data_IF_764760611363
#
_entry.id   IF_764760611363
#
_cell.length_a   1.000
_cell.length_b   1.000
_cell.length_c   1.000
_cell.angle_alpha   90.00
_cell.angle_beta   90.00
_cell.angle_gamma   90.00
#
_symmetry.space_group_name_H-M   'P 1'
#
loop_
_entity.id
_entity.type
_entity.pdbx_description
1 polymer ?
#
# COMPACT_ATOMS: atom_id res chain seq x y z
N UNK A 1 8.14 13.61 -25.58
CA UNK A 1 8.96 12.58 -26.12
C UNK A 1 7.54 11.56 -26.57
N UNK A 2 7.77 10.59 -27.54
CA UNK A 2 6.56 10.05 -27.81
C UNK A 2 7.58 8.16 -26.96
N UNK A 3 6.19 7.79 -26.69
CA UNK A 3 6.53 6.36 -26.12
C UNK A 3 7.78 5.54 -27.22
N UNK A 4 8.66 4.91 -26.87
CA UNK A 4 9.47 4.09 -27.31
C UNK A 4 9.44 2.54 -27.32
N UNK A 5 9.11 1.85 -28.62
CA UNK A 5 9.46 0.44 -28.44
C UNK A 5 10.45 -0.45 -28.83
N UNK A 6 11.61 -0.81 -28.28
CA UNK A 6 12.35 -1.59 -29.30
C UNK A 6 12.96 -2.99 -28.62
N UNK A 7 13.84 -3.46 -29.31
CA UNK A 7 14.22 -4.97 -28.69
C UNK A 7 15.72 -4.48 -28.60
N UNK A 8 16.36 -4.57 -28.44
CA UNK A 8 17.59 -4.28 -27.79
C UNK A 8 18.06 -5.66 -27.53
N UNK A 9 20.16 -5.94 -27.51
CA UNK A 9 20.69 -6.63 -27.17
C UNK A 9 21.11 -6.62 -25.46
N UNK A 10 20.78 -7.58 -25.02
CA UNK A 10 21.48 -7.39 -23.32
C UNK A 10 23.06 -6.37 -23.18
N UNK A 11 23.94 -6.86 -24.19
CA UNK A 11 25.06 -5.96 -24.52
C UNK A 11 24.78 -4.71 -25.11
N UNK A 12 23.84 -4.18 -25.95
CA UNK A 12 23.56 -2.74 -25.93
C UNK A 12 22.96 -2.16 -24.85
N UNK A 13 21.96 -2.96 -24.10
CA UNK A 13 21.07 -2.10 -23.07
C UNK A 13 22.04 -2.05 -21.62
N UNK A 14 23.08 -2.83 -21.28
CA UNK A 14 24.29 -2.55 -20.36
C UNK A 14 25.33 -2.12 -20.86
N UNK A 15 25.68 -1.56 -21.78
CA UNK A 15 26.40 -0.62 -22.25
C UNK A 15 25.86 1.10 -22.35
N UNK A 16 24.57 1.26 -22.39
CA UNK A 16 23.59 2.41 -22.42
C UNK A 16 24.49 3.45 -21.28
N UNK A 17 24.63 4.59 -21.30
CA UNK A 17 25.10 5.74 -20.28
C UNK A 17 24.03 5.99 -19.81
N UNK A 18 23.56 6.27 -18.68
CA UNK A 18 22.44 6.68 -17.45
C UNK A 18 21.61 5.90 -16.80
N UNK A 19 21.69 4.69 -17.24
CA UNK A 19 21.06 3.64 -16.59
C UNK A 19 20.97 4.07 -14.47
N UNK A 20 19.72 4.19 -14.18
CA UNK A 20 19.87 4.73 -12.75
C UNK A 20 18.89 3.38 -11.84
N UNK A 21 19.31 3.30 -10.89
CA UNK A 21 18.31 2.63 -10.04
C UNK A 21 17.24 3.68 -9.04
N UNK A 22 15.97 4.13 -9.62
CA UNK A 22 15.76 5.32 -8.66
C UNK A 22 15.02 4.34 -7.47
N UNK A 23 15.41 5.86 -6.31
CA UNK A 23 14.82 5.23 -4.81
C UNK A 23 13.00 4.52 -4.48
N UNK A 24 12.96 4.87 -5.63
CA UNK A 24 11.29 4.06 -5.17
C UNK A 24 11.27 2.73 -5.75
N UNK A 25 12.37 2.35 -6.55
CA UNK A 25 12.41 0.45 -6.29
C UNK A 25 12.33 -0.30 -5.25
N UNK A 26 12.46 -1.42 -5.54
CA UNK A 26 12.45 -2.55 -4.34
C UNK A 26 13.78 -2.89 -3.79
N UNK A 27 14.00 -3.03 -2.81
CA UNK A 27 15.22 -3.50 -2.14
C UNK A 27 15.64 -5.44 -3.52
N UNK A 28 16.50 -5.01 -3.56
CA UNK A 28 17.23 -6.51 -4.13
C UNK A 28 16.84 -7.49 -3.29
N UNK A 29 16.09 -8.45 -4.04
CA UNK A 29 15.68 -9.52 -3.22
C UNK A 29 15.62 -10.86 -3.83
N UNK A 30 16.05 -11.21 -5.39
CA UNK A 30 16.34 -12.60 -5.98
C UNK A 30 16.87 -13.19 -5.14
N UNK A 31 16.98 -14.74 -5.14
CA UNK A 31 17.62 -15.07 -4.24
C UNK A 31 18.71 -16.25 -5.02
N UNK A 32 19.03 -17.60 -4.80
CA UNK A 32 20.48 -18.08 -5.67
C UNK A 32 18.99 -18.98 -6.02
N UNK A 33 17.82 -19.44 -5.51
CA UNK A 33 17.02 -20.43 -6.87
C UNK A 33 16.92 -19.79 -8.19
N UNK A 34 16.58 -18.16 -7.88
CA UNK A 34 16.38 -17.35 -8.96
C UNK A 34 17.72 -17.22 -10.19
N UNK A 35 18.88 -16.79 -9.39
CA UNK A 35 20.12 -17.23 -10.36
C UNK A 35 20.16 -18.47 -11.05
N UNK A 36 19.70 -19.77 -10.49
CA UNK A 36 20.16 -20.68 -11.01
C UNK A 36 19.31 -20.84 -12.33
N UNK A 37 18.15 -20.53 -11.99
CA UNK A 37 16.94 -20.40 -13.41
C UNK A 37 17.47 -19.93 -14.43
N UNK A 38 18.27 -18.75 -13.95
CA UNK A 38 18.73 -17.79 -15.35
C UNK A 38 19.83 -18.56 -15.73
N UNK A 39 20.48 -18.90 -15.07
CA UNK A 39 21.87 -19.60 -15.80
C UNK A 39 21.40 -20.66 -16.29
N UNK A 40 20.46 -21.65 -16.19
CA UNK A 40 20.02 -23.14 -16.60
C UNK A 40 19.09 -22.57 -17.75
N UNK A 41 18.46 -21.34 -17.89
CA UNK A 41 17.66 -21.21 -18.81
C UNK A 41 18.72 -20.64 -19.85
N UNK A 42 19.32 -19.69 -19.35
CA UNK A 42 20.77 -19.50 -20.54
C UNK A 42 21.49 -20.40 -21.17
N UNK A 43 22.16 -21.73 -20.11
CA UNK A 43 22.31 -22.53 -21.10
C UNK A 43 21.76 -23.39 -21.97
N UNK A 44 20.50 -23.63 -21.30
CA UNK A 44 19.33 -24.81 -21.95
C UNK A 44 19.19 -23.61 -23.44
N UNK A 45 19.05 -22.38 -23.39
CA UNK A 45 19.10 -21.49 -24.62
C UNK A 45 20.41 -21.54 -25.72
N UNK A 46 21.49 -22.07 -25.33
CA UNK A 46 22.71 -21.79 -26.18
C UNK A 46 22.55 -22.59 -27.16
N UNK A 47 23.20 -22.26 -28.07
CA UNK A 47 22.62 -22.44 -29.82
C UNK A 47 21.49 -21.99 -30.62
N UNK A 48 20.49 -21.58 -29.57
CA UNK A 48 19.56 -20.69 -30.34
C UNK A 48 20.16 -18.81 -30.93
N UNK A 49 19.80 -18.66 -32.27
CA UNK A 49 20.37 -17.73 -33.16
C UNK A 49 19.78 -16.26 -32.09
N UNK A 50 18.75 -16.36 -31.55
CA UNK A 50 18.27 -15.36 -30.71
C UNK A 50 17.20 -15.77 -29.29
N UNK A 51 17.28 -15.26 -28.17
CA UNK A 51 16.33 -15.52 -27.29
C UNK A 51 16.18 -14.64 -26.51
N UNK A 52 14.87 -14.61 -26.71
CA UNK A 52 14.17 -13.33 -25.56
C UNK A 52 14.11 -13.25 -24.00
N UNK A 53 14.98 -12.39 -23.33
CA UNK A 53 15.14 -12.78 -21.82
C UNK A 53 14.15 -12.00 -21.39
N UNK A 54 13.19 -11.81 -21.83
CA UNK A 54 12.25 -10.64 -21.44
C UNK A 54 12.11 -9.43 -21.48
N UNK A 55 11.49 -8.38 -20.38
CA UNK A 55 11.24 -7.06 -21.07
C UNK A 55 11.78 -6.21 -20.11
N UNK A 56 12.21 -5.10 -20.13
CA UNK A 56 12.37 -3.72 -19.37
C UNK A 56 11.55 -2.35 -19.50
N UNK A 57 11.19 -1.77 -18.47
CA UNK A 57 10.80 -0.56 -18.90
C UNK A 57 11.36 0.67 -18.07
N UNK A 58 11.84 1.23 -18.91
CA UNK A 58 12.71 2.65 -18.64
C UNK A 58 11.63 3.88 -18.73
N UNK A 59 12.16 4.76 -18.00
CA UNK A 59 11.78 6.27 -17.55
C UNK A 59 12.55 7.27 -17.73
N UNK A 60 12.59 8.09 -18.69
CA UNK A 60 13.13 9.30 -18.88
C UNK A 60 13.47 10.05 -17.35
N UNK A 61 14.52 9.95 -16.76
CA UNK A 61 14.43 11.29 -15.54
C UNK A 61 15.37 12.45 -15.73
N UNK A 62 15.62 13.31 -16.07
CA UNK A 62 16.30 14.93 -15.73
C UNK A 62 18.14 14.17 -16.63
N UNK A 63 18.11 13.33 -17.44
CA UNK A 63 19.17 12.61 -18.26
C UNK A 63 19.28 10.96 -17.87
N UNK A 64 18.61 11.02 -16.88
CA UNK A 64 19.00 9.31 -16.82
C UNK A 64 17.39 8.39 -16.81
N UNK A 65 18.11 7.17 -17.26
CA UNK A 65 17.10 5.98 -17.53
C UNK A 65 16.93 5.11 -16.37
N UNK A 66 15.57 5.59 -15.44
CA UNK A 66 15.44 5.27 -14.47
C UNK A 66 14.46 3.64 -14.46
N UNK A 67 15.42 2.74 -14.28
CA UNK A 67 14.20 1.46 -14.61
C UNK A 67 13.27 1.44 -13.71
N UNK A 68 12.69 1.05 -14.18
CA UNK A 68 10.90 1.12 -13.42
C UNK A 68 10.36 -0.69 -13.29
N UNK A 69 10.90 -1.40 -14.26
CA UNK A 69 11.05 -2.65 -14.53
C UNK A 69 12.19 -3.59 -15.08
N UNK A 70 12.71 -4.75 -14.24
CA UNK A 70 13.85 -5.25 -14.91
C UNK A 70 15.16 -4.99 -13.83
N UNK A 71 14.82 -4.48 -12.77
CA UNK A 71 15.90 -4.26 -12.01
C UNK A 71 16.91 -5.32 -10.99
N UNK A 72 15.82 -6.52 -11.20
CA UNK A 72 16.55 -7.41 -10.14
C UNK A 72 17.12 -8.50 -11.29
N UNK A 73 16.85 -8.74 -12.79
CA UNK A 73 17.37 -9.17 -13.57
C UNK A 73 18.68 -9.11 -14.03
N UNK A 74 18.47 -6.94 -13.96
CA UNK A 74 19.91 -6.10 -14.67
C UNK A 74 20.70 -6.37 -13.66
N UNK A 75 20.77 -6.08 -12.22
CA UNK A 75 21.85 -6.12 -10.91
C UNK A 75 22.05 -7.84 -11.30
N UNK A 76 21.12 -8.72 -11.41
CA UNK A 76 21.90 -10.52 -11.15
C UNK A 76 22.85 -10.33 -12.67
N UNK A 77 22.41 -9.93 -13.55
CA UNK A 77 23.02 -10.07 -15.04
C UNK A 77 24.67 -9.25 -14.03
N UNK A 78 24.37 -7.92 -13.76
CA UNK A 78 25.58 -7.27 -13.71
C UNK A 78 26.79 -7.93 -12.68
N UNK A 79 26.29 -8.55 -11.76
CA UNK A 79 27.40 -9.36 -10.69
C UNK A 79 27.99 -10.45 -11.43
N UNK A 80 27.04 -10.79 -12.31
CA UNK A 80 28.00 -12.03 -13.13
C UNK A 80 28.61 -11.36 -14.03
N UNK A 81 28.80 -10.28 -14.78
CA UNK A 81 30.01 -9.60 -15.37
C UNK A 81 31.20 -9.22 -14.31
N UNK A 82 30.84 -8.85 -13.05
CA UNK A 82 31.50 -8.45 -12.45
C UNK A 82 32.07 -9.90 -12.07
N UNK A 83 31.98 -10.87 -11.71
CA UNK A 83 32.62 -11.80 -11.49
C UNK A 83 33.72 -12.49 -12.75
N UNK A 84 33.17 -11.97 -13.72
CA UNK A 84 33.97 -12.44 -15.26
C UNK A 84 34.82 -11.59 -15.44
N UNK A 85 35.38 -10.65 -14.61
CA UNK A 85 36.39 -9.20 -14.95
C UNK A 85 35.56 -8.33 -16.13
N UNK A 86 33.98 -8.59 -16.61
CA UNK A 86 34.29 -8.08 -18.00
C UNK A 86 33.43 -6.79 -17.84
N UNK A 87 33.41 -6.09 -16.37
CA UNK A 87 32.26 -5.05 -15.65
C UNK A 87 32.56 -3.77 -16.69
N UNK A 88 34.01 -3.69 -16.41
CA UNK A 88 34.53 -2.12 -16.96
C UNK A 88 33.85 -1.95 -18.74
N UNK A 89 33.28 -2.98 -19.50
CA UNK A 89 32.88 -2.70 -21.01
C UNK A 89 31.64 -2.05 -20.72
N UNK A 90 30.51 -2.67 -19.64
CA UNK A 90 29.36 -2.21 -19.21
C UNK A 90 28.90 -1.15 -18.47
N UNK A 91 29.08 0.16 -19.22
CA UNK A 91 28.95 1.36 -17.82
C UNK A 91 27.68 1.42 -17.54
N UNK A 92 26.63 1.03 -17.67
CA UNK A 92 25.42 1.14 -17.38
C UNK A 92 25.28 -0.48 -16.53
N UNK A 93 26.11 -1.37 -16.66
CA UNK A 93 25.95 -2.38 -15.67
C UNK A 93 26.77 -2.08 -14.57
N UNK A 94 28.09 -1.18 -14.45
CA UNK A 94 28.69 -0.87 -13.84
C UNK A 94 28.07 0.88 -12.52
N UNK A 95 27.15 1.48 -13.19
CA UNK A 95 26.25 2.39 -12.84
C UNK A 95 25.01 1.23 -12.23
N UNK A 96 24.83 0.54 -12.41
CA UNK A 96 23.92 -0.48 -11.46
C UNK A 96 24.49 -0.70 -10.06
N UNK A 97 25.72 -1.53 -9.99
CA UNK A 97 26.34 -2.08 -8.66
C UNK A 97 26.82 -0.96 -8.03
N UNK A 98 26.89 0.26 -8.75
CA UNK A 98 27.72 1.53 -8.26
C UNK A 98 26.89 2.08 -7.13
N UNK A 99 25.36 2.10 -7.40
CA UNK A 99 24.33 2.44 -6.91
C UNK A 99 24.08 2.06 -5.34
N UNK A 100 23.26 2.95 -4.37
CA UNK A 100 23.52 2.79 -2.70
C UNK A 100 22.80 2.10 -3.00
N UNK A 101 23.07 1.23 -1.85
CA UNK A 101 22.40 -0.22 -1.38
C UNK A 101 22.69 -0.39 -0.04
N UNK A 102 21.22 -0.53 0.81
CA UNK A 102 21.14 -0.85 2.18
C UNK A 102 21.19 -2.23 2.24
N UNK A 103 21.03 -2.68 3.48
CA UNK A 103 21.60 -4.24 4.15
C UNK A 103 21.06 -5.49 3.47
N UNK A 104 19.38 -5.52 3.20
CA UNK A 104 18.88 -6.18 2.43
C UNK A 104 19.42 -6.72 0.94
N UNK A 105 19.10 -5.48 -0.03
CA UNK A 105 19.99 -5.58 -0.85
C UNK A 105 21.20 -5.86 -0.87
N UNK A 106 22.40 -5.69 -0.29
CA UNK A 106 23.77 -6.30 0.00
C UNK A 106 23.73 -7.67 0.71
N UNK A 107 22.61 -8.11 1.33
CA UNK A 107 22.92 -9.41 1.53
C UNK A 107 22.09 -10.74 0.83
N UNK A 108 21.30 -10.06 0.35
CA UNK A 108 21.04 -11.07 -1.61
C UNK A 108 22.13 -10.71 -2.45
N UNK A 109 22.95 -9.78 -2.92
CA UNK A 109 23.27 -9.28 -3.55
C UNK A 109 24.54 -10.55 -3.25
N UNK A 110 25.39 -10.45 -2.03
CA UNK A 110 26.39 -11.38 -1.94
C UNK A 110 26.15 -12.64 -2.14
N UNK A 111 24.84 -12.89 -1.36
CA UNK A 111 24.39 -14.52 -1.56
C UNK A 111 24.37 -15.16 -3.23
N UNK A 112 23.74 -14.75 -4.07
CA UNK A 112 23.97 -14.06 -5.11
C UNK A 112 25.14 -14.56 -5.57
N UNK A 113 26.46 -13.53 -5.36
CA UNK A 113 27.25 -13.40 -6.22
C UNK A 113 28.14 -14.59 -5.54
N UNK A 114 28.32 -15.66 -4.18
CA UNK A 114 28.50 -16.50 -4.31
C UNK A 114 27.90 -17.72 -4.85
N UNK A 115 26.66 -17.56 -5.25
CA UNK A 115 26.16 -18.62 -6.08
C UNK A 115 26.47 -18.70 -8.00
N UNK A 116 26.51 -17.58 -8.45
CA UNK A 116 27.74 -17.34 -9.38
C UNK A 116 28.62 -17.86 -8.96
N UNK A 117 29.06 -17.86 -8.14
CA UNK A 117 30.74 -18.27 -8.13
C UNK A 117 30.56 -20.13 -7.91
N UNK A 118 29.60 -20.55 -7.49
CA UNK A 118 29.65 -21.66 -7.13
C UNK A 118 29.06 -22.14 -8.94
N UNK A 119 28.19 -21.84 -9.56
CA UNK A 119 27.80 -22.22 -10.62
C UNK A 119 29.00 -21.68 -11.69
N UNK A 120 29.59 -21.02 -11.30
CA UNK A 120 31.21 -20.78 -12.62
C UNK A 120 32.01 -22.17 -12.05
N UNK A 121 32.49 -22.66 -11.23
CA UNK A 121 33.40 -23.77 -10.50
C UNK A 121 32.95 -24.70 -10.90
N UNK A 122 31.50 -24.90 -11.12
CA UNK A 122 30.63 -26.31 -11.70
C UNK A 122 30.67 -26.32 -12.74
N UNK A 123 30.58 -25.61 -13.87
CA UNK A 123 30.72 -25.32 -15.96
C UNK A 123 31.87 -25.63 -15.84
N UNK A 124 33.23 -24.75 -15.35
CA UNK A 124 34.65 -24.40 -15.62
C UNK A 124 34.33 -23.05 -16.38
N UNK A 125 35.12 -21.97 -15.85
CA UNK A 125 35.32 -20.65 -16.74
C UNK A 125 35.37 -20.47 -18.07
N UNK A 126 35.50 -21.44 -18.85
CA UNK A 126 35.32 -21.10 -20.06
C UNK A 126 33.60 -21.44 -20.62
N UNK A 127 33.34 -22.20 -20.05
CA UNK A 127 31.78 -22.16 -20.38
C UNK A 127 30.93 -21.36 -19.40
N UNK A 128 31.58 -20.86 -18.65
CA UNK A 128 30.83 -19.63 -18.01
C UNK A 128 30.89 -18.84 -18.85
N UNK A 129 32.46 -18.38 -19.51
CA UNK A 129 32.46 -17.33 -20.47
C UNK A 129 31.84 -17.45 -21.84
N UNK A 130 31.38 -18.74 -22.29
CA UNK A 130 30.75 -18.86 -23.30
C UNK A 130 28.76 -18.94 -23.14
N UNK A 131 28.50 -18.89 -21.84
CA UNK A 131 27.30 -18.28 -21.68
C UNK A 131 27.24 -17.01 -21.40
N UNK A 132 27.86 -16.67 -20.50
CA UNK A 132 27.97 -14.99 -20.16
C UNK A 132 28.30 -14.04 -21.68
N UNK A 133 28.94 -14.62 -23.35
CA UNK A 133 28.81 -14.27 -24.29
C UNK A 133 27.71 -14.36 -25.20
N UNK A 134 26.88 -15.77 -24.95
CA UNK A 134 25.60 -15.89 -25.46
C UNK A 134 24.37 -15.19 -24.93
N UNK A 135 24.28 -14.70 -23.37
CA UNK A 135 23.88 -13.81 -22.94
C UNK A 135 23.74 -12.43 -23.49
N UNK A 136 25.33 -12.02 -23.24
CA UNK A 136 25.53 -10.69 -23.93
C UNK A 136 24.84 -10.15 -26.08
N UNK A 137 25.40 -11.43 -26.68
CA UNK A 137 25.33 -10.94 -28.11
C UNK A 137 24.22 -12.06 -28.62
N UNK A 138 23.76 -12.79 -27.86
CA UNK A 138 22.43 -13.50 -28.86
C UNK A 138 21.19 -13.69 -27.77
N UNK A 139 20.56 -12.64 -26.36
CA UNK A 139 19.66 -12.47 -26.23
C UNK A 139 19.29 -11.10 -26.13
N UNK A 140 17.97 -11.00 -26.54
CA UNK A 140 17.63 -9.76 -26.72
C UNK A 140 16.15 -9.40 -25.81
N UNK A 141 16.28 -8.22 -25.29
CA UNK A 141 15.07 -7.73 -24.19
C UNK A 141 14.28 -6.41 -24.64
N UNK A 142 12.99 -6.66 -24.27
CA UNK A 142 12.16 -5.58 -25.04
C UNK A 142 12.06 -4.65 -24.17
N UNK A 143 12.68 -3.55 -24.81
CA UNK A 143 12.67 -2.11 -23.96
C UNK A 143 11.43 -0.89 -24.45
N UNK A 144 11.22 -1.12 -23.53
CA UNK A 144 9.68 0.27 -23.07
C UNK A 144 10.51 1.40 -22.85
N UNK A 145 10.63 2.76 -23.92
CA UNK A 145 11.27 3.78 -22.71
C UNK A 145 10.35 5.06 -22.81
N UNK A 146 9.88 5.27 -21.53
CA UNK A 146 8.68 6.41 -21.08
C UNK A 146 9.36 8.03 -20.84
N UNK A 147 8.42 8.83 -22.07
CA UNK A 147 9.02 10.12 -21.65
C UNK A 147 9.34 10.39 -20.09
N UNK A 148 9.27 11.75 -19.84
CA UNK A 148 9.66 12.26 -18.09
C UNK A 148 8.02 12.45 -17.84
N UNK A 149 7.36 12.70 -18.44
CA UNK A 149 6.14 13.18 -17.82
C UNK A 149 5.41 12.04 -17.92
N UNK A 150 5.30 10.76 -18.00
CA UNK A 150 4.35 9.19 -18.14
C UNK A 150 5.22 8.55 -17.24
N UNK A 151 5.66 8.75 -16.20
CA UNK A 151 6.18 7.02 -14.65
C UNK A 151 4.48 6.90 -14.81
N UNK A 152 3.85 7.25 -14.57
CA UNK A 152 2.38 6.80 -14.13
C UNK A 152 1.97 5.70 -15.30
N UNK A 153 2.20 6.18 -16.21
CA UNK A 153 1.86 4.94 -17.35
C UNK A 153 2.84 3.81 -17.72
N UNK A 154 4.19 4.36 -16.80
CA UNK A 154 5.28 3.37 -17.26
C UNK A 154 4.68 1.97 -15.89
N UNK A 155 4.49 2.75 -14.72
CA UNK A 155 3.97 1.90 -13.82
C UNK A 155 2.34 1.19 -14.16
N UNK A 156 1.76 1.51 -14.57
CA UNK A 156 0.51 1.10 -15.44
C UNK A 156 1.08 -0.47 -16.39
N UNK A 157 1.71 -0.27 -17.16
CA UNK A 157 2.44 -1.23 -18.25
C UNK A 157 3.17 -2.26 -17.51
N UNK A 158 3.93 -1.51 -16.41
CA UNK A 158 4.55 -2.49 -15.48
C UNK A 158 3.51 -3.91 -14.91
N UNK A 159 2.35 -3.28 -14.88
CA UNK A 159 1.53 -4.07 -13.59
C UNK A 159 0.71 -5.29 -15.01
N UNK A 160 0.57 -4.61 -16.02
CA UNK A 160 -0.28 -5.26 -17.24
C UNK A 160 1.25 -6.22 -17.64
N UNK A 161 2.25 -6.25 -17.71
CA UNK A 161 3.12 -6.92 -17.94
C UNK A 161 3.59 -8.31 -16.86
N UNK A 162 3.36 -7.72 -15.48
CA UNK A 162 3.28 -8.78 -14.44
C UNK A 162 2.37 -9.78 -14.27
N UNK A 163 1.98 -10.22 -15.22
CA UNK A 163 1.44 -11.61 -14.85
C UNK A 163 1.73 -12.64 -14.07
N UNK A 164 2.82 -12.55 -13.38
CA UNK A 164 3.79 -13.18 -12.91
C UNK A 164 3.99 -12.76 -11.50
N UNK A 165 4.22 -11.93 -11.65
CA UNK A 165 4.82 -11.24 -10.32
C UNK A 165 3.38 -10.43 -9.33
N UNK A 166 4.29 -9.66 -8.04
CA UNK A 166 3.68 -9.14 -7.29
C UNK A 166 3.03 -7.76 -8.16
N UNK A 167 1.37 -7.69 -8.07
CA UNK A 167 0.88 -7.11 -8.92
C UNK A 167 0.67 -5.33 -8.00
N UNK A 168 0.81 -4.15 -9.11
CA UNK A 168 0.94 -2.42 -8.10
C UNK A 168 -0.25 -2.70 -8.02
N UNK A 169 0.04 -1.78 -6.61
CA UNK A 169 -1.55 -1.86 -5.67
C UNK A 169 -1.70 0.03 -5.96
N UNK A 170 -2.20 0.72 -5.86
CA UNK A 170 -2.61 2.15 -6.03
C UNK A 170 -1.48 3.25 -5.02
N UNK A 171 -0.91 2.15 -3.42
CA UNK A 171 -0.26 2.94 -2.82
C UNK A 171 1.25 2.36 -3.07
N UNK A 172 1.70 1.90 -4.04
CA UNK A 172 3.26 1.81 -4.85
C UNK A 172 3.16 3.05 -5.84
N UNK A 173 1.98 3.77 -6.32
CA UNK A 173 2.36 4.91 -7.01
C UNK A 173 2.32 6.00 -5.96
N UNK A 174 2.19 6.44 -5.00
CA UNK A 174 2.07 6.94 -3.58
C UNK A 174 3.33 7.09 -3.51
N UNK A 175 4.14 6.04 -3.04
CA UNK A 175 5.39 5.53 -2.81
C UNK A 175 6.46 6.29 -3.34
N UNK A 176 6.05 5.93 -4.71
CA UNK A 176 6.93 6.28 -5.69
C UNK A 176 7.39 8.35 -5.69
N UNK A 177 6.46 8.26 -5.88
CA UNK A 177 5.40 10.39 -5.68
C UNK A 177 5.99 10.93 -4.60
N UNK A 178 5.77 10.64 -3.28
CA UNK A 178 6.66 10.94 -1.80
C UNK A 178 7.81 10.64 -2.03
N UNK A 179 8.67 9.39 -2.55
CA UNK A 179 9.98 9.34 -2.62
C UNK A 179 10.94 10.46 -3.33
N UNK A 180 10.17 10.85 -4.57
CA UNK A 180 10.77 12.11 -5.36
C UNK A 180 10.62 13.45 -5.21
N UNK A 181 10.03 13.47 -3.62
CA UNK A 181 9.87 14.53 -3.06
C UNK A 181 10.71 14.35 -1.76
N UNK A 182 11.52 13.86 -1.54
CA UNK A 182 12.52 13.77 -0.66
C UNK A 182 14.02 14.43 -1.00
N UNK A 183 14.36 15.05 0.14
CA UNK A 183 15.75 15.67 0.09
C UNK A 183 17.00 14.41 -0.22
N UNK A 184 16.32 13.54 0.75
CA UNK A 184 17.77 12.18 0.49
C UNK A 184 17.15 11.39 0.03
N UNK A 185 17.66 10.04 -0.33
CA UNK A 185 17.23 8.82 -0.69
C UNK A 185 17.58 7.78 0.55
N UNK A 186 16.56 7.34 1.40
CA UNK A 186 17.02 6.40 2.15
C UNK A 186 15.82 5.18 1.96
N UNK A 187 17.13 4.10 1.48
CA UNK A 187 16.20 2.86 1.25
C UNK A 187 15.63 1.98 2.50
N UNK A 188 15.69 2.74 3.99
CA UNK A 188 15.28 2.04 5.09
C UNK A 188 14.07 2.37 5.23
N UNK A 189 13.24 3.61 4.41
CA UNK A 189 12.04 4.02 4.60
C UNK A 189 11.18 2.87 3.22
N UNK A 190 11.88 2.63 2.70
CA UNK A 190 11.62 1.02 1.15
C UNK A 190 10.86 0.34 1.65
N UNK A 191 12.35 -0.36 2.73
CA UNK A 191 12.75 -1.40 3.37
C UNK A 191 11.06 -1.75 4.32
N UNK A 192 10.98 -0.46 4.95
CA UNK A 192 10.15 -0.49 6.28
C UNK A 192 8.20 -0.51 5.26
N UNK A 193 8.22 0.06 4.42
CA UNK A 193 7.00 0.56 3.23
C UNK A 193 6.77 -1.25 3.18
N UNK A 194 7.93 -2.14 2.08
CA UNK A 194 7.53 -3.26 1.65
C UNK A 194 7.22 -4.19 3.36
N UNK A 195 7.91 -3.84 4.30
CA UNK A 195 7.10 -4.28 5.46
C UNK A 195 5.88 -4.52 5.77
N UNK A 196 5.02 -3.50 5.62
CA UNK A 196 3.85 -3.45 5.82
C UNK A 196 3.05 -3.52 4.40
N UNK A 197 3.56 -3.81 3.54
CA UNK A 197 2.60 -4.33 2.77
C UNK A 197 2.94 -5.96 2.82
N UNK A 198 3.65 -6.25 3.22
CA UNK A 198 4.37 -7.81 3.72
C UNK A 198 2.95 -8.23 4.76
N UNK A 199 2.71 -7.43 5.66
CA UNK A 199 1.96 -7.01 7.29
C UNK A 199 0.54 -8.27 7.13
N UNK A 200 0.26 -9.39 8.24
CA UNK A 200 -0.09 -10.21 7.70
C UNK A 200 -1.96 -9.92 8.53
N UNK A 201 -1.72 -8.80 9.50
CA UNK A 201 -2.48 -8.32 10.26
C UNK A 201 -3.42 -7.09 10.13
N UNK A 202 -2.78 -6.45 9.45
CA UNK A 202 -2.98 -5.25 8.56
C UNK A 202 -1.90 -4.71 7.27
N UNK A 203 -2.45 -5.13 6.08
CA UNK A 203 -1.46 -4.79 5.22
C UNK A 203 -1.39 -3.99 4.30
N UNK A 204 -0.76 -2.90 3.99
CA UNK A 204 -0.96 -1.26 3.06
C UNK A 204 -2.09 -1.35 2.71
N UNK A 205 -2.60 -2.85 1.71
CA UNK A 205 -3.50 -2.87 0.96
C UNK A 205 -4.65 -2.14 1.62
N UNK A 206 -5.15 -3.27 2.90
CA UNK A 206 -5.97 -2.99 4.07
C UNK A 206 -6.12 -1.46 4.65
N UNK A 207 -4.97 -1.03 4.92
CA UNK A 207 -4.52 -0.18 5.45
C UNK A 207 -5.67 1.21 4.45
N UNK A 208 -5.22 1.07 3.53
CA UNK A 208 -5.84 2.52 2.49
C UNK A 208 -7.32 1.94 2.34
N UNK A 209 -7.41 0.89 1.83
CA UNK A 209 -8.61 0.41 1.26
C UNK A 209 -9.81 0.56 2.11
N UNK A 210 -9.67 -0.19 3.34
CA UNK A 210 -10.58 0.21 4.40
C UNK A 210 -10.57 0.61 5.48
N UNK A 211 -9.64 1.35 5.44
CA UNK A 211 -9.50 2.60 7.04
C UNK A 211 -9.02 3.38 5.63
N UNK A 212 -8.04 4.52 5.80
CA UNK A 212 -7.15 5.49 5.53
C UNK A 212 -8.52 6.09 4.22
N UNK A 213 -8.70 5.60 3.96
CA UNK A 213 -8.96 6.65 2.26
C UNK A 213 -10.69 6.70 2.89
N UNK A 214 -11.48 5.72 3.17
CA UNK A 214 -12.37 6.13 3.87
C UNK A 214 -12.73 6.69 5.13
N UNK A 215 -11.75 6.88 6.07
CA UNK A 215 -11.72 7.66 6.95
C UNK A 215 -12.20 9.10 6.70
N UNK A 216 -10.47 9.10 5.34
CA UNK A 216 -10.44 11.03 5.01
C UNK A 216 -11.67 11.09 4.18
N UNK A 217 -12.06 10.67 3.24
CA UNK A 217 -13.20 10.96 2.43
C UNK A 217 -14.56 10.94 3.22
N UNK A 218 -15.28 9.97 4.32
CA UNK A 218 -16.27 10.15 4.85
C UNK A 218 -16.06 10.88 5.80
N UNK A 219 -14.44 11.87 6.67
CA UNK A 219 -15.20 13.44 7.36
C UNK A 219 -14.73 13.99 6.93
N UNK A 220 -14.82 14.31 5.14
CA UNK A 220 -15.48 15.80 4.22
C UNK A 220 -16.73 15.74 4.11
N UNK A 221 -17.76 14.38 4.18
CA UNK A 221 -18.46 14.14 3.72
C UNK A 221 -18.93 13.47 2.42
N UNK A 222 -17.96 12.94 1.95
CA UNK A 222 -17.56 12.10 0.57
C UNK A 222 -18.05 10.31 0.57
N UNK A 223 -18.52 9.85 -0.50
CA UNK A 223 -19.05 8.50 -0.63
C UNK A 223 -17.77 7.65 -0.58
N UNK A 224 -16.79 8.18 -1.30
CA UNK A 224 -15.69 7.27 -1.67
C UNK A 224 -16.22 6.48 -2.99
N UNK A 225 -17.25 6.48 -3.43
CA UNK A 225 -17.95 5.76 -4.58
C UNK A 225 -17.06 5.37 -5.60
N UNK A 226 -16.64 4.93 -6.60
CA UNK A 226 -15.95 4.85 -7.68
C UNK A 226 -17.59 4.19 -8.42
N UNK A 227 -17.99 4.88 -9.53
CA UNK A 227 -19.10 4.45 -10.34
C UNK A 227 -19.07 3.49 -11.76
N UNK A 228 -18.76 2.66 -11.83
CA UNK A 228 -18.38 2.00 -13.15
C UNK A 228 -20.38 2.08 -13.89
N UNK A 229 -20.05 1.31 -15.28
CA UNK A 229 -21.47 1.03 -16.17
C UNK A 229 -22.51 0.01 -15.55
N UNK A 230 -21.64 -0.95 -14.42
CA UNK A 230 -21.87 -1.78 -14.02
C UNK A 230 -22.38 -2.22 -12.63
N UNK A 231 -22.22 -0.87 -11.75
CA UNK A 231 -22.04 -0.85 -10.54
C UNK A 231 -20.91 0.02 -9.73
N UNK A 232 -21.15 0.40 -8.56
CA UNK A 232 -19.88 1.52 -7.68
C UNK A 232 -20.05 0.52 -6.55
N UNK A 233 -18.44 0.42 -6.17
CA UNK A 233 -17.41 -0.23 -5.49
C UNK A 233 -16.94 0.70 -4.31
N UNK A 234 -16.40 0.20 -3.31
CA UNK A 234 -15.27 1.18 -1.92
C UNK A 234 -14.03 0.88 -1.98
N UNK A 235 -13.73 1.04 -2.87
CA UNK A 235 -11.92 0.88 -3.02
C UNK A 235 -10.87 2.12 -3.19
N UNK A 236 -9.85 2.16 -2.34
CA UNK A 236 -8.72 2.69 -3.14
C UNK A 236 -8.22 2.41 -4.06
N UNK A 237 -8.62 3.41 -5.05
CA UNK A 237 -8.18 3.46 -6.82
C UNK A 237 -7.48 4.32 -7.34
N UNK A 238 -6.64 4.29 -8.51
CA UNK A 238 -5.45 5.63 -9.05
C UNK A 238 -6.67 6.32 -8.78
N UNK A 239 -8.14 6.73 -9.21
CA UNK A 239 -9.17 8.10 -9.44
C UNK A 239 -8.33 8.69 -7.24
N UNK A 240 -8.09 7.99 -6.34
CA UNK A 240 -7.99 8.44 -5.14
C UNK A 240 -6.57 8.62 -4.88
N UNK A 241 -5.09 8.82 -5.82
CA UNK A 241 -4.46 8.85 -5.68
C UNK A 241 -4.06 10.13 -4.83
N UNK A 242 -4.73 11.67 -5.65
CA UNK A 242 -5.06 12.63 -5.25
C UNK A 242 -4.90 13.36 -3.87
N UNK A 243 -6.11 12.33 -3.12
CA UNK A 243 -6.25 12.24 -1.73
C UNK A 243 -4.99 12.23 -0.55
N UNK A 244 -4.21 11.64 -1.72
CA UNK A 244 -3.09 11.54 -0.54
C UNK A 244 -1.98 12.16 -0.90
N UNK A 245 -1.76 12.56 -1.83
CA UNK A 245 -0.39 13.86 -2.57
C UNK A 245 -1.23 15.11 -1.64
N UNK A 246 -0.55 15.06 -0.88
CA UNK A 246 -0.13 16.50 -0.16
C UNK A 246 0.50 17.69 -0.53
N UNK A 247 0.83 18.30 0.57
CA UNK A 247 1.47 19.56 0.04
C UNK A 247 2.67 19.91 0.73
N UNK A 248 3.70 20.75 0.16
CA UNK A 248 5.01 20.86 0.21
C UNK A 248 5.26 21.99 0.88
N UNK A 249 5.36 21.95 2.66
CA UNK A 249 5.85 22.57 3.63
C UNK A 249 6.68 23.97 3.57
N UNK A 250 7.12 24.24 2.48
CA UNK A 250 8.00 25.10 2.13
C UNK A 250 7.08 26.33 1.19
N UNK A 251 5.42 25.91 0.56
CA UNK A 251 4.26 26.50 0.38
C UNK A 251 4.16 27.54 1.05
N UNK A 252 4.08 29.22 0.39
CA UNK A 252 3.36 30.05 1.28
C UNK A 252 1.67 30.19 1.60
N UNK A 253 1.64 29.10 2.10
CA UNK A 253 -0.06 28.85 2.69
C UNK A 253 -0.55 29.52 3.58
N UNK A 254 -1.29 30.29 4.28
CA UNK A 254 -1.66 30.20 5.73
C UNK A 254 -1.50 29.11 6.45
N UNK A 255 -2.53 28.16 5.99
CA UNK A 255 -2.72 27.27 7.32
C UNK A 255 -1.10 26.09 7.59
N UNK A 256 -0.65 26.12 6.60
CA UNK A 256 0.82 25.32 6.75
C UNK A 256 2.19 26.21 7.89
N UNK A 257 1.46 27.42 8.35
CA UNK A 257 2.46 27.87 9.36
C UNK A 257 2.70 27.39 10.52
N UNK A 258 1.48 26.63 11.28
CA UNK A 258 1.30 26.05 12.70
C UNK A 258 2.32 24.75 12.05
N UNK A 259 2.31 23.76 10.82
CA UNK A 259 3.01 22.95 10.83
C UNK A 259 4.63 23.10 10.98
N UNK A 260 4.68 23.99 10.18
CA UNK A 260 6.19 24.41 9.86
C UNK A 260 7.17 24.58 11.76
N UNK A 261 5.77 24.88 12.80
CA UNK A 261 6.57 25.14 13.59
C UNK A 261 6.33 23.99 14.46
N UNK A 262 6.04 22.87 13.96
CA UNK A 262 5.84 21.97 15.17
C UNK A 262 6.85 21.23 14.63
N UNK A 263 7.40 20.63 15.24
CA UNK A 263 9.07 19.78 15.20
C UNK A 263 8.29 18.27 15.70
N UNK A 264 7.12 18.11 15.95
CA UNK A 264 6.56 16.63 15.89
C UNK A 264 5.24 16.87 15.79
N UNK A 265 5.12 16.59 14.17
CA UNK A 265 3.81 16.04 13.81
C UNK A 265 2.25 15.70 14.41
N UNK A 266 1.28 16.22 14.75
CA UNK A 266 0.44 15.28 15.58
C UNK A 266 0.44 13.43 14.78
N UNK A 267 0.57 13.46 13.31
CA UNK A 267 0.41 12.24 12.24
C UNK A 267 -1.32 11.81 12.34
N UNK A 268 -1.98 13.02 12.90
CA UNK A 268 -3.81 12.31 13.07
C UNK A 268 -3.49 12.17 11.49
N UNK A 269 -4.92 10.91 11.44
CA UNK A 269 -5.54 10.14 10.08
C UNK A 269 -6.12 11.11 8.91
N UNK A 270 -6.29 12.45 10.09
CA UNK A 270 -6.97 13.76 8.87
C UNK A 270 -6.26 14.95 8.81
N UNK A 271 -5.28 15.01 9.66
CA UNK A 271 -3.79 15.93 9.25
C UNK A 271 -4.21 16.29 7.75
N UNK A 272 -3.63 17.14 7.24
CA UNK A 272 -3.74 17.80 5.85
C UNK A 272 -1.87 16.66 5.66
N UNK A 273 -2.11 16.27 4.52
CA UNK A 273 -0.80 15.45 4.24
C UNK A 273 0.36 16.30 3.68
N UNK A 274 1.41 16.05 4.39
CA UNK A 274 2.72 16.69 3.60
C UNK A 274 3.63 15.65 3.10
N UNK A 275 4.08 16.24 2.17
CA UNK A 275 5.08 15.31 0.99
C UNK A 275 6.06 14.77 1.50
N UNK A 276 6.84 13.91 0.61
CA UNK A 276 8.38 13.69 1.01
C UNK A 276 8.32 12.57 2.43
N UNK A 277 9.20 12.79 3.19
CA UNK A 277 9.63 11.69 4.43
C UNK A 277 8.21 11.87 5.13
N UNK A 278 7.67 12.97 5.93
CA UNK A 278 6.43 13.15 6.43
C UNK A 278 5.49 12.23 6.10
N UNK A 279 4.71 11.92 4.95
CA UNK A 279 3.92 11.31 3.91
C UNK A 279 4.42 9.38 4.66
N UNK A 280 5.50 9.09 4.82
CA UNK A 280 5.82 8.07 5.25
C UNK A 280 5.74 7.52 6.72
N UNK A 281 6.23 8.81 8.02
CA UNK A 281 6.19 9.16 8.74
C UNK A 281 4.45 8.85 9.37
N UNK A 282 3.57 9.28 8.47
CA UNK A 282 2.12 9.56 8.77
C UNK A 282 1.65 7.87 8.27
N UNK A 283 2.02 7.33 7.05
CA UNK A 283 1.53 6.08 7.31
C UNK A 283 2.49 5.14 7.70
N UNK A 284 3.25 5.12 8.33
CA UNK A 284 3.58 4.01 10.02
C UNK A 284 2.71 4.50 11.01
N UNK A 285 2.59 5.98 11.58
CA UNK A 285 1.89 6.35 12.26
C UNK A 285 0.12 5.92 12.53
N UNK A 286 -0.49 5.87 10.77
CA UNK A 286 -1.50 5.62 11.10
C UNK A 286 -2.02 3.97 11.25
N UNK A 287 -1.06 3.24 10.58
CA UNK A 287 -0.99 1.81 10.71
C UNK A 287 -0.75 1.53 12.17
N UNK A 288 0.27 1.86 13.17
CA UNK A 288 -0.10 1.49 14.51
C UNK A 288 -1.05 1.97 14.99
N UNK A 289 -1.58 3.17 14.76
CA UNK A 289 -2.85 3.45 15.65
C UNK A 289 -4.06 2.84 15.50
N UNK A 290 -4.12 2.65 13.83
CA UNK A 290 -5.06 1.35 13.64
C UNK A 290 -4.88 0.33 14.34
N UNK A 291 -4.34 -0.69 14.25
CA UNK A 291 -3.58 -1.46 14.97
C UNK A 291 -3.94 -1.61 16.59
N UNK A 292 -3.71 -0.50 17.18
CA UNK A 292 -4.31 0.05 18.44
C UNK A 292 -5.46 -0.01 18.71
N UNK A 293 -6.05 0.99 18.34
CA UNK A 293 -7.60 1.00 17.90
C UNK A 293 -8.10 -0.10 17.96
N UNK A 294 -7.92 -1.39 17.09
CA UNK A 294 -8.61 -2.70 16.87
C UNK A 294 -8.56 -3.11 17.95
N UNK A 295 -7.46 -3.46 18.86
CA UNK A 295 -7.12 -4.71 19.55
C UNK A 295 -7.27 -3.75 20.95
N UNK A 296 -7.62 -2.56 21.06
CA UNK A 296 -8.71 -1.74 22.32
C UNK A 296 -9.88 -2.34 22.46
N UNK A 297 -10.42 -1.87 20.89
CA UNK A 297 -12.12 -2.18 20.61
C UNK A 297 -12.19 -3.83 20.89
N UNK A 298 -11.07 -4.63 20.57
CA UNK A 298 -10.97 -6.13 20.94
C UNK A 298 -11.30 -6.47 22.39
N UNK A 299 -10.39 -5.97 23.10
CA UNK A 299 -10.18 -6.28 24.50
C UNK A 299 -11.65 -5.99 25.12
N UNK A 300 -12.80 -4.88 24.25
CA UNK A 300 -13.75 -4.43 25.14
C UNK A 300 -14.85 -5.25 24.55
N UNK A 301 -14.72 -6.18 23.60
CA UNK A 301 -15.47 -6.88 23.47
C UNK A 301 -15.32 -8.43 23.35
N UNK A 302 -14.26 -8.81 24.33
CA UNK A 302 -13.63 -10.11 24.92
C UNK A 302 -13.46 -10.84 24.30
N UNK A 303 -12.29 -10.55 23.03
CA UNK A 303 -11.88 -10.73 21.49
C UNK A 303 -10.16 -10.92 22.47
N UNK A 304 -9.85 -11.97 23.18
CA UNK A 304 -8.89 -12.59 23.60
C UNK A 304 -8.75 -13.80 22.72
N UNK A 305 -6.98 -13.95 22.08
CA UNK A 305 -6.49 -14.82 21.54
C UNK A 305 -5.31 -15.86 23.06
N UNK A 306 -5.71 -14.84 24.37
CA UNK A 306 -5.24 -15.39 25.36
C UNK A 306 -6.05 -15.86 26.41
N UNK A 307 -5.49 -17.32 26.87
CA UNK A 307 -5.90 -18.23 27.51
C UNK A 307 -6.09 -17.24 29.18
N UNK A 308 -6.56 -16.56 29.62
CA UNK A 308 -6.73 -15.75 30.83
C UNK A 308 -7.86 -15.99 31.13
N UNK A 309 -8.74 -16.84 32.20
CA UNK A 309 -9.59 -17.20 32.51
C UNK A 309 -9.97 -16.24 33.78
N UNK A 310 -9.68 -15.10 33.49
CA UNK A 310 -10.56 -14.29 34.32
C UNK A 310 -11.87 -13.33 34.31
N UNK A 311 -12.66 -13.91 34.91
CA UNK A 311 -14.58 -13.57 34.76
C UNK A 311 -14.29 -12.01 33.72
N UNK A 312 -14.29 -12.36 32.32
CA UNK A 312 -14.95 -11.00 31.26
C UNK A 312 -16.29 -10.46 32.19
N UNK A 313 -15.88 -9.19 33.15
CA UNK A 313 -17.42 -9.00 33.24
C UNK A 313 -17.14 -7.95 31.91
N UNK A 314 -18.47 -8.49 31.24
CA UNK A 314 -18.73 -7.92 29.47
C UNK A 314 -19.11 -7.07 30.17
N UNK A 315 -18.86 -5.57 29.28
CA UNK A 315 -19.77 -4.60 29.80
C UNK A 315 -20.76 -4.33 29.08
N UNK A 316 -20.80 -4.67 27.68
CA UNK A 316 -21.45 -5.16 26.54
C UNK A 316 -22.40 -6.08 26.79
N UNK A 317 -23.93 -6.43 25.96
CA UNK A 317 -24.86 -7.58 26.24
C UNK A 317 -24.12 -8.13 25.10
N UNK A 318 -24.80 -9.91 25.32
CA UNK A 318 -23.98 -10.90 25.16
C UNK A 318 -23.88 -10.96 23.44
N UNK A 319 -25.66 -10.22 22.30
CA UNK A 319 -25.92 -9.93 21.39
C UNK A 319 -24.94 -9.27 20.80
N UNK A 320 -24.68 -8.59 21.67
CA UNK A 320 -23.84 -7.38 20.61
C UNK A 320 -22.30 -7.87 20.71
N UNK A 321 -21.62 -7.97 21.52
CA UNK A 321 -20.70 -9.04 21.46
C UNK A 321 -20.50 -10.36 20.77
N UNK A 322 -21.46 -10.77 20.12
CA UNK A 322 -21.70 -11.87 19.12
C UNK A 322 -21.57 -11.09 17.86
N UNK A 323 -22.13 -10.33 17.58
CA UNK A 323 -22.41 -9.70 16.16
C UNK A 323 -21.18 -8.62 15.55
N UNK A 324 -20.49 -8.27 16.86
CA UNK A 324 -19.07 -7.78 16.84
C UNK A 324 -18.00 -8.67 16.17
N UNK A 325 -18.00 -10.20 17.06
CA UNK A 325 -17.24 -11.57 16.85
C UNK A 325 -17.83 -12.16 15.34
N UNK A 326 -18.49 -11.98 14.84
CA UNK A 326 -19.04 -12.45 13.76
C UNK A 326 -18.28 -12.38 12.49
N UNK A 327 -17.58 -13.55 12.13
CA UNK A 327 -17.01 -13.62 10.87
C UNK A 327 -17.92 -13.70 9.72
N UNK A 328 -19.50 -13.64 9.80
CA UNK A 328 -20.09 -13.66 8.54
C UNK A 328 -19.97 -12.37 7.72
N UNK A 329 -19.98 -12.71 6.54
CA UNK A 329 -19.63 -11.69 5.42
C UNK A 329 -21.11 -10.59 5.34
N UNK A 330 -22.05 -10.60 6.08
CA UNK A 330 -23.12 -10.15 6.14
C UNK A 330 -22.68 -8.59 7.08
N UNK A 331 -21.89 -9.06 7.78
CA UNK A 331 -21.75 -8.03 8.91
C UNK A 331 -20.32 -6.92 8.66
N UNK A 332 -18.83 -7.43 7.80
CA UNK A 332 -18.29 -7.19 7.52
C UNK A 332 -18.02 -5.70 7.08
N UNK A 333 -18.60 -5.07 6.70
CA UNK A 333 -19.56 -3.97 5.72
C UNK A 333 -19.43 -3.00 6.94
N UNK A 334 -20.64 -3.40 7.91
CA UNK A 334 -21.20 -2.22 8.96
C UNK A 334 -20.03 -2.61 10.20
N UNK A 335 -19.05 -3.66 10.57
CA UNK A 335 -17.76 -3.61 11.29
C UNK A 335 -17.04 -2.96 11.12
N UNK A 336 -16.63 -2.51 9.73
CA UNK A 336 -15.37 -1.51 8.89
C UNK A 336 -16.01 -0.38 9.55
N UNK A 337 -17.47 0.44 9.60
CA UNK A 337 -18.01 2.00 9.49
C UNK A 337 -17.46 1.76 11.40
N UNK A 338 -18.43 0.84 11.65
CA UNK A 338 -17.66 0.88 13.20
C UNK A 338 -16.62 1.10 13.61
N UNK A 339 -15.59 0.38 13.15
CA UNK A 339 -13.84 0.33 13.73
C UNK A 339 -13.76 1.62 12.81
N UNK A 340 -14.05 2.01 12.39
CA UNK A 340 -13.20 3.37 11.57
C UNK A 340 -13.81 4.55 11.93
N UNK A 341 -15.21 4.71 12.31
CA UNK A 341 -15.92 5.75 13.50
C UNK A 341 -15.12 5.67 14.79
N UNK A 342 -14.88 4.85 15.29
CA UNK A 342 -14.33 4.59 16.82
C UNK A 342 -12.83 5.14 16.51
N UNK A 343 -12.69 4.67 15.53
CA UNK A 343 -10.76 5.01 15.20
C UNK A 343 -10.51 6.35 15.21
N UNK A 344 -11.39 6.83 14.25
CA UNK A 344 -11.33 8.96 14.54
C UNK A 344 -12.05 9.54 15.85
N UNK A 345 -12.84 8.95 16.40
CA UNK A 345 -12.93 9.28 17.33
C UNK A 345 -11.94 8.98 18.68
N UNK A 346 -11.37 8.08 18.41
CA UNK A 346 -9.97 7.78 19.58
C UNK A 346 -8.86 8.47 18.74
N UNK A 347 -8.46 8.82 17.98
CA UNK A 347 -7.40 9.79 16.94
C UNK A 347 -7.90 10.93 17.68
N UNK A 348 -8.76 11.73 17.79
CA UNK A 348 -9.32 12.67 17.86
C UNK A 348 -9.60 13.32 18.88
N UNK A 349 -10.01 12.57 19.99
CA UNK A 349 -10.18 12.76 21.86
C UNK A 349 -9.26 11.84 22.65
N UNK A 350 -8.63 10.87 21.97
CA UNK A 350 -7.80 9.59 22.64
C UNK A 350 -9.19 8.81 23.20
N UNK A 351 -8.59 7.27 22.92
CA UNK A 351 -9.24 6.07 23.30
C UNK A 351 -9.69 5.79 24.58
N UNK A 352 -9.38 6.35 25.18
CA UNK A 352 -9.90 5.79 26.64
C UNK A 352 -11.33 7.02 27.52
N UNK A 353 -11.79 7.93 26.24
CA UNK A 353 -12.75 8.69 25.82
C UNK A 353 -14.11 7.78 25.33
N UNK A 354 -14.01 6.70 25.06
CA UNK A 354 -14.57 5.62 24.15
C UNK A 354 -15.29 4.81 25.65
N UNK A 355 -16.13 6.29 25.73
CA UNK A 355 -17.36 5.10 27.20
C UNK A 355 -18.19 4.19 26.22
N UNK A 356 -19.02 3.49 27.50
CA UNK A 356 -19.88 2.53 26.69
C UNK A 356 -21.29 3.37 26.22
N UNK A 357 -21.76 4.36 26.41
CA UNK A 357 -22.35 4.95 25.87
C UNK A 357 -22.05 5.35 24.39
N UNK A 358 -21.21 5.96 24.22
CA UNK A 358 -20.50 6.39 23.41
C UNK A 358 -20.08 5.18 21.94
N UNK A 359 -19.94 4.11 22.51
CA UNK A 359 -19.83 2.72 21.86
C UNK A 359 -20.76 2.29 21.17
N UNK A 360 -22.20 2.18 22.30
CA UNK A 360 -23.02 1.98 22.24
C UNK A 360 -23.66 2.37 20.80
N UNK A 361 -23.83 4.13 20.98
CA UNK A 361 -24.13 4.66 19.69
C UNK A 361 -23.70 4.39 18.28
N UNK A 362 -22.49 4.57 18.72
CA UNK A 362 -21.62 4.51 17.32
C UNK A 362 -21.88 2.78 16.77
N UNK A 363 -22.41 1.63 17.38
CA UNK A 363 -22.18 0.45 17.50
C UNK A 363 -24.01 0.53 16.47
N UNK A 364 -24.94 1.12 17.13
CA UNK A 364 -26.33 1.19 16.53
C UNK A 364 -26.33 2.00 15.30
N UNK A 365 -25.74 3.23 15.32
CA UNK A 365 -25.37 4.21 13.65
C UNK A 365 -24.97 2.85 13.00
N UNK A 366 -23.68 2.71 13.21
CA UNK A 366 -23.12 1.57 12.41
C UNK A 366 -23.83 0.19 11.63
N UNK A 367 -24.62 -0.17 12.70
CA UNK A 367 -25.27 -1.98 12.06
C UNK A 367 -26.76 -1.26 12.02
N UNK A 368 -27.30 -0.27 12.06
CA UNK A 368 -28.72 0.62 11.51
C UNK A 368 -28.69 0.07 10.13
N UNK A 369 -27.95 -0.02 9.44
CA UNK A 369 -28.26 -0.18 7.80
C UNK A 369 -28.17 -1.64 7.79
N UNK A 370 -27.86 -2.42 8.44
CA UNK A 370 -28.06 -4.11 8.25
C UNK A 370 -29.44 -4.43 8.99
N UNK A 371 -29.97 -4.20 9.74
CA UNK A 371 -31.20 -4.36 10.75
C UNK A 371 -32.44 -3.63 9.27
N UNK A 372 -32.49 -2.63 8.99
CA UNK A 372 -32.94 -2.04 7.60
C UNK A 372 -32.97 -3.09 6.56
N UNK A 373 -31.69 -3.10 6.09
CA UNK A 373 -31.57 -4.42 4.68
C UNK A 373 -31.19 -5.56 4.80
N UNK A 374 -31.81 -6.30 3.73
CA UNK A 374 -31.56 -7.75 3.39
C UNK A 374 -30.13 -7.92 2.76
N UNK A 375 -29.83 -7.31 1.96
CA UNK A 375 -28.19 -6.61 1.82
C UNK A 375 -27.60 -5.45 1.97
N UNK A 376 -26.62 -5.61 2.22
CA UNK A 376 -25.28 -4.23 2.07
C UNK A 376 -24.58 -4.06 1.06
N UNK A 377 -24.38 -3.39 0.48
CA UNK A 377 -23.55 -3.42 -1.07
C UNK A 377 -22.57 -2.17 -0.50
N UNK A 378 -21.49 -2.09 -1.33
CA UNK A 378 -20.27 -0.61 -1.17
C UNK A 378 -21.64 1.00 -1.66
N UNK A 379 -22.19 0.71 -2.28
CA UNK A 379 -23.18 2.02 -2.73
C UNK A 379 -23.83 2.05 -1.04
N UNK A 380 -24.24 1.48 -0.89
CA UNK A 380 -25.30 1.61 0.50
C UNK A 380 -24.24 2.18 1.65
N UNK A 381 -23.33 1.35 1.89
CA UNK A 381 -22.04 2.05 2.83
C UNK A 381 -22.23 3.70 2.81
N UNK A 382 -21.62 3.70 1.27
CA UNK A 382 -20.44 5.18 1.06
C UNK A 382 -21.86 6.19 0.72
N UNK A 383 -23.43 5.67 0.82
CA UNK A 383 -24.34 6.61 0.56
C UNK A 383 -24.89 6.88 2.26
N UNK A 384 -24.63 5.82 2.59
CA UNK A 384 -25.39 5.89 4.15
C UNK A 384 -24.46 6.82 5.32
N UNK A 385 -23.06 6.45 4.93
CA UNK A 385 -22.11 6.99 5.88
C UNK A 385 -21.25 8.44 5.20
N UNK A 386 -22.07 8.60 4.28
CA UNK A 386 -21.29 10.20 3.55
C UNK A 386 -22.72 10.85 2.92
N UNK A 387 -23.06 9.91 1.80
CA UNK A 387 -24.56 10.71 0.85
C UNK A 387 -26.10 10.85 1.91
N UNK A 388 -26.17 10.97 3.13
CA UNK A 388 -27.33 11.76 3.99
C UNK A 388 -28.52 11.08 3.12
N UNK A 389 -28.84 10.22 2.52
CA UNK A 389 -29.60 9.44 2.65
C UNK A 389 -29.72 8.30 2.61
N UNK A 390 -30.75 7.21 3.13
CA UNK A 390 -30.74 5.98 3.32
C UNK A 390 -32.16 5.41 3.53
N UNK A 391 -32.64 4.64 2.54
CA UNK A 391 -34.16 4.01 2.22
C UNK A 391 -35.01 5.24 2.27
N UNK A 392 -35.02 6.50 1.36
CA UNK A 392 -35.68 7.71 1.67
C UNK A 392 -35.87 8.53 2.78
N UNK A 393 -34.73 7.81 3.78
CA UNK A 393 -34.67 8.97 5.02
C UNK A 393 -33.28 9.34 4.78
N UNK A 394 -33.53 11.28 5.59
CA UNK A 394 -31.73 11.49 5.72
C UNK A 394 -31.34 10.83 6.82
N UNK A 395 -30.22 11.22 6.42
CA UNK A 395 -29.08 10.02 7.53
C UNK A 395 -28.16 11.37 8.27
N UNK A 396 -27.55 11.30 9.09
CA UNK A 396 -26.50 11.94 9.98
C UNK A 396 -25.46 11.54 9.33
N UNK A 397 -24.49 12.16 8.88
CA UNK A 397 -23.03 12.28 8.46
C UNK A 397 -21.95 12.47 9.45
N UNK A 398 -22.30 11.09 10.67
CA UNK A 398 -21.47 11.38 11.82
C UNK A 398 -19.96 11.19 11.85
N UNK A 399 -19.46 10.94 10.54
CA UNK A 399 -18.18 10.78 10.18
C UNK A 399 -17.82 12.65 9.82
N UNK A 400 -17.86 13.05 9.47
CA UNK A 400 -18.44 14.57 9.29
C UNK A 400 -18.91 15.99 10.39
N UNK A 401 -19.44 15.05 11.48
CA UNK A 401 -20.24 15.67 12.86
C UNK A 401 -18.62 15.89 13.43
N UNK A 402 -18.23 14.43 13.65
CA UNK A 402 -17.06 13.92 14.67
C UNK A 402 -15.77 14.85 13.98
N UNK A 403 -15.63 15.04 12.89
CA UNK A 403 -14.21 15.76 12.10
C UNK A 403 -14.52 17.51 12.95
N UNK A 404 -15.59 17.71 12.99
CA UNK A 404 -15.79 19.29 13.54
C UNK A 404 -16.13 19.13 15.43
N UNK A 405 -16.45 18.40 15.90
CA UNK A 405 -16.83 18.15 17.31
C UNK A 405 -15.20 18.33 18.02
N UNK A 406 -15.92 19.58 18.83
CA UNK A 406 -14.33 20.13 19.92
C UNK A 406 -14.27 19.28 21.09
N UNK A 407 -15.46 18.57 21.59
CA UNK A 407 -15.44 17.14 22.78
C UNK A 407 -16.03 16.24 22.52
N UNK A 408 -16.13 14.85 23.00
CA UNK A 408 -16.94 14.21 23.34
C UNK A 408 -18.13 14.34 23.67
N UNK A 409 -18.49 15.10 24.16
CA UNK A 409 -19.95 15.73 24.39
C UNK A 409 -20.55 16.65 23.49
N UNK A 410 -19.98 17.30 23.10
CA UNK A 410 -20.24 17.93 21.75
C UNK A 410 -20.43 16.80 20.73
N UNK A 411 -20.00 16.26 20.12
CA UNK A 411 -20.60 15.89 19.44
C UNK A 411 -21.48 14.74 20.00
N UNK A 412 -21.68 13.84 20.70
CA UNK A 412 -22.78 13.30 21.26
C UNK A 412 -23.54 14.23 21.27
N UNK A 413 -24.04 15.13 21.77
CA UNK A 413 -25.22 16.10 21.90
C UNK A 413 -25.59 16.37 20.49
N UNK A 414 -24.76 16.21 19.38
CA UNK A 414 -24.82 17.12 17.97
C UNK A 414 -25.83 15.24 17.47
N UNK A 415 -25.94 14.15 18.19
CA UNK A 415 -26.57 13.17 17.14
C UNK A 415 -27.37 12.76 17.67
N UNK A 416 -28.53 13.21 16.22
CA UNK A 416 -30.54 13.12 16.03
C UNK A 416 -30.21 11.57 16.26
N UNK A 417 -30.76 10.55 17.18
CA UNK A 417 -31.16 9.31 17.50
C UNK A 417 -32.31 9.45 16.22
N UNK A 418 -33.38 10.30 16.46
CA UNK A 418 -34.47 9.72 15.45
C UNK A 418 -34.11 9.37 14.29
N UNK A 419 -33.07 9.83 13.54
CA UNK A 419 -32.87 9.83 11.92
C UNK A 419 -32.40 8.28 11.81
N UNK A 420 -32.56 7.57 13.06
CA UNK A 420 -32.27 6.19 13.01
C UNK A 420 -33.13 5.24 14.16
N UNK A 421 -34.39 6.23 13.52
CA UNK A 421 -35.50 5.49 14.49
C UNK A 421 -35.37 5.01 16.16
N UNK A 422 -34.79 5.85 16.67
CA UNK A 422 -34.40 5.36 18.31
C UNK A 422 -34.08 4.31 18.23
N UNK A 423 -33.00 3.65 17.81
CA UNK A 423 -33.20 1.97 17.77
C UNK A 423 -31.79 1.86 18.99
N UNK A 424 -32.31 0.29 19.65
CA UNK A 424 -31.31 0.39 21.09
C UNK A 424 -30.30 -1.07 20.42
N UNK A 425 -29.23 -1.15 21.21
CA UNK A 425 -28.65 -2.00 21.13
C UNK A 425 -29.54 -3.51 21.09
N UNK A 426 -30.34 -3.73 22.05
CA UNK A 426 -31.27 -4.87 22.19
C UNK A 426 -32.16 -5.14 20.72
N UNK A 427 -33.16 -3.89 20.41
CA UNK A 427 -33.03 -4.04 19.13
C UNK A 427 -32.54 -4.48 17.75
N UNK A 428 -31.62 -4.22 17.76
CA UNK A 428 -30.11 -5.19 17.07
C UNK A 428 -30.45 -6.30 17.00
N UNK A 429 -30.30 -6.83 18.27
CA UNK A 429 -29.97 -7.70 18.76
C UNK A 429 -31.18 -8.95 18.34
N UNK A 430 -32.21 -8.60 18.95
CA UNK A 430 -33.86 -8.90 18.86
C UNK A 430 -33.99 -9.52 16.89
N UNK A 431 -33.41 -8.54 16.36
CA UNK A 431 -33.51 -8.57 14.67
C UNK A 431 -32.32 -9.69 14.08
N UNK A 432 -31.36 -9.83 14.83
CA UNK A 432 -30.43 -10.62 14.00
C UNK A 432 -29.98 -11.51 15.35
N UNK A 433 -30.73 -11.94 16.23
CA UNK A 433 -30.83 -13.03 17.05
C UNK A 433 -30.29 -14.57 16.88
N UNK A 434 -31.02 -14.80 15.49
CA UNK A 434 -30.86 -16.21 14.66
C UNK A 434 -29.82 -16.17 13.56
N UNK A 435 -29.59 -14.80 13.08
CA UNK A 435 -28.57 -14.95 12.14
C UNK A 435 -26.97 -14.64 12.41
N UNK A 436 -26.33 -14.06 13.44
CA UNK A 436 -25.12 -13.80 13.85
C UNK A 436 -24.28 -15.56 13.82
#
# INVERSE_FOLDING_TARGET
MSIQFTSKKVEELLKEEDLRIPSYQRPYKWNRKHIRNLFYDLRDAMGKKEYQIGSVILHENDGHLDIVDGQQRLISISLFLHLLDDLENYKGANQLLSAEFGEISCYHASENYNEWENLIQLVGENQAKDICNFLLGNCSVSVITMPQERLSEAFQLFDSQNNRGKSLEPHDLLKAYHLRKQDSEDERIVEKWEQFVEDKELSLKELFDKHLFRMRRWSRGETGLTNKRYGSYLRFTEDFIDDFKGVDLNQNFPYLELYRHIEKLPMSITMPIIDGSKFFEYIESSHETIKVHKNFLNKKFGVSNELEEEEQNLAYPEGMINIYNSSKGRYLKCHNIFLNICSLFADRFGKDELSKEIVETLFIWSYYPRVKSKAIYDATVGNYVAGGRFRQKEVQKLFQLLSHAVTPNDFMIKIDRELFENYTVDKIIEVEKDKW
#
